data_IF_109085099705
#
_entry.id   IF_109085099705
#
_cell.length_a   1.000
_cell.length_b   1.000
_cell.length_c   1.000
_cell.angle_alpha   90.00
_cell.angle_beta   90.00
_cell.angle_gamma   90.00
#
_symmetry.space_group_name_H-M   'P 1'
#
loop_
_entity.id
_entity.type
_entity.pdbx_description
1 polymer ?
#
# COMPACT_ATOMS: atom_id res chain seq x y z
N UNK A 1 -0.58 -15.70 -7.82
CA UNK A 1 -1.18 -14.31 -8.49
C UNK A 1 -0.67 -14.59 -10.18
N UNK A 2 -0.37 -16.10 -10.13
CA UNK A 2 -0.54 -16.36 -11.91
C UNK A 2 -1.65 -16.95 -12.26
N UNK A 3 -2.12 -16.76 -11.37
CA UNK A 3 -3.34 -17.15 -11.55
C UNK A 3 -5.07 -16.28 -12.34
N UNK A 4 -4.04 -14.96 -11.50
CA UNK A 4 -5.18 -13.79 -11.77
C UNK A 4 -5.15 -13.47 -12.95
N UNK A 5 -3.79 -13.59 -13.31
CA UNK A 5 -3.24 -13.42 -15.04
C UNK A 5 -3.70 -13.85 -16.01
N UNK A 6 -4.12 -14.94 -16.11
CA UNK A 6 -4.42 -16.17 -16.43
C UNK A 6 -6.11 -16.42 -16.67
N UNK A 7 -6.81 -15.96 -16.27
CA UNK A 7 -8.53 -15.53 -15.68
C UNK A 7 -8.60 -14.38 -16.52
N UNK A 8 -7.43 -13.39 -16.30
CA UNK A 8 -7.77 -11.83 -17.49
C UNK A 8 -7.12 -11.82 -18.47
N UNK A 9 -7.08 -13.00 -19.33
CA UNK A 9 -6.52 -13.35 -20.60
C UNK A 9 -5.12 -12.23 -20.81
N UNK A 10 -4.33 -12.26 -19.88
CA UNK A 10 -3.05 -11.34 -19.94
C UNK A 10 -2.44 -12.32 -20.44
N UNK A 11 -0.85 -11.63 -20.91
CA UNK A 11 0.16 -12.51 -21.22
C UNK A 11 1.25 -12.41 -20.49
N UNK A 12 1.38 -13.25 -19.78
CA UNK A 12 2.02 -13.17 -18.21
C UNK A 12 3.94 -13.84 -18.60
N UNK A 13 4.93 -12.68 -18.67
CA UNK A 13 6.17 -13.43 -18.95
C UNK A 13 6.83 -13.02 -17.96
N UNK A 14 7.08 -14.38 -17.25
CA UNK A 14 8.58 -14.39 -16.24
C UNK A 14 9.95 -13.94 -16.55
N UNK A 15 10.03 -13.31 -15.94
CA UNK A 15 12.05 -12.86 -16.20
C UNK A 15 12.68 -13.31 -15.63
N UNK A 16 13.39 -14.31 -16.34
CA UNK A 16 14.99 -15.23 -15.42
C UNK A 16 15.11 -14.11 -14.24
N UNK A 17 15.82 -15.02 -13.09
CA UNK A 17 16.76 -13.99 -12.63
C UNK A 17 16.21 -12.91 -11.97
N UNK A 18 14.82 -12.45 -11.94
CA UNK A 18 14.41 -11.14 -11.01
C UNK A 18 14.17 -11.63 -9.67
N UNK A 19 14.53 -11.58 -8.90
CA UNK A 19 14.23 -11.52 -7.43
C UNK A 19 14.56 -10.41 -6.21
N UNK A 20 14.22 -10.58 -4.72
CA UNK A 20 14.27 -9.66 -4.06
C UNK A 20 15.49 -9.45 -3.88
N UNK A 21 16.71 -10.51 -3.55
CA UNK A 21 17.99 -10.40 -3.11
C UNK A 21 18.72 -9.77 -4.16
N UNK A 22 19.64 -8.37 -3.70
CA UNK A 22 20.38 -7.91 -4.74
C UNK A 22 21.28 -8.82 -5.26
N UNK A 23 21.67 -8.89 -6.66
CA UNK A 23 22.71 -10.36 -7.48
C UNK A 23 22.84 -9.67 -8.67
N UNK A 24 24.32 -9.02 -8.70
CA UNK A 24 24.30 -8.52 -9.95
C UNK A 24 24.62 -9.13 -11.38
N UNK A 25 24.52 -10.55 -11.17
CA UNK A 25 24.77 -11.73 -12.24
C UNK A 25 23.22 -11.82 -12.84
N UNK A 26 22.38 -12.20 -11.51
CA UNK A 26 21.02 -12.44 -11.44
C UNK A 26 20.59 -11.00 -12.55
N UNK A 27 20.22 -9.93 -11.98
CA UNK A 27 20.42 -8.34 -12.15
C UNK A 27 20.59 -8.06 -14.11
N UNK A 28 22.02 -8.66 -14.38
CA UNK A 28 22.19 -8.28 -15.34
C UNK A 28 21.35 -9.26 -16.45
N UNK A 29 21.35 -10.51 -15.95
CA UNK A 29 20.57 -11.41 -16.90
C UNK A 29 18.76 -10.87 -17.32
N UNK A 30 18.11 -10.36 -15.99
CA UNK A 30 17.14 -10.19 -15.95
C UNK A 30 17.06 -8.67 -16.59
N UNK A 31 18.36 -7.49 -16.33
CA UNK A 31 17.70 -6.44 -17.38
C UNK A 31 18.04 -6.88 -19.15
N UNK A 32 19.10 -8.09 -19.21
CA UNK A 32 18.96 -8.17 -20.87
C UNK A 32 17.61 -9.05 -21.41
N UNK A 33 16.82 -9.94 -20.15
CA UNK A 33 15.87 -10.16 -20.72
C UNK A 33 14.83 -9.10 -21.17
N UNK A 34 14.58 -8.29 -20.08
CA UNK A 34 13.75 -7.38 -20.53
C UNK A 34 14.28 -6.42 -21.57
N UNK A 35 15.32 -5.91 -21.82
CA UNK A 35 15.72 -5.02 -23.25
C UNK A 35 15.75 -5.83 -24.38
N UNK A 36 15.84 -7.22 -24.48
CA UNK A 36 15.11 -8.27 -25.58
C UNK A 36 13.60 -8.11 -25.67
N UNK A 37 13.05 -8.19 -24.82
CA UNK A 37 11.48 -8.11 -24.55
C UNK A 37 11.05 -7.27 -25.31
N UNK A 38 11.97 -5.64 -24.87
CA UNK A 38 11.13 -4.11 -25.02
C UNK A 38 11.26 -4.18 -26.84
N UNK A 39 12.61 -4.58 -27.27
CA UNK A 39 12.66 -4.41 -28.42
C UNK A 39 12.43 -5.56 -29.42
N UNK A 40 11.95 -7.07 -29.09
CA UNK A 40 10.90 -7.16 -29.87
C UNK A 40 9.58 -7.04 -29.66
N UNK A 41 8.47 -6.61 -28.83
CA UNK A 41 7.45 -6.01 -28.60
C UNK A 41 6.93 -4.58 -29.29
N UNK A 42 8.68 -3.48 -28.62
CA UNK A 42 7.85 -2.00 -28.85
C UNK A 42 7.32 -1.94 -28.17
N UNK A 43 6.77 -1.89 -26.88
CA UNK A 43 5.83 -1.47 -26.40
C UNK A 43 5.46 -0.20 -26.47
N UNK A 44 4.52 1.04 -26.36
CA UNK A 44 4.67 2.00 -26.74
C UNK A 44 4.29 2.36 -24.84
N UNK A 45 4.13 1.84 -24.35
CA UNK A 45 4.05 2.53 -22.76
C UNK A 45 4.72 1.44 -21.90
N UNK A 46 6.01 2.03 -21.21
CA UNK A 46 6.32 0.94 -20.21
C UNK A 46 5.99 1.56 -18.91
N UNK A 47 5.45 0.78 -18.17
CA UNK A 47 5.00 1.55 -16.62
C UNK A 47 5.81 -0.04 -15.64
N UNK A 48 6.69 0.44 -14.56
CA UNK A 48 7.42 -0.11 -13.94
C UNK A 48 7.44 0.35 -12.38
N UNK A 49 7.28 -0.48 -11.70
CA UNK A 49 6.81 -0.63 -10.13
C UNK A 49 7.90 -1.86 -9.15
N UNK A 50 8.15 -0.88 -7.92
CA UNK A 50 8.93 -1.59 -6.70
C UNK A 50 10.62 -0.81 -7.42
N UNK A 51 11.32 -1.15 -6.21
CA UNK A 51 12.60 -0.41 -6.16
C UNK A 51 13.90 -1.32 -7.48
N UNK A 52 13.83 -2.09 -7.64
CA UNK A 52 14.93 -3.32 -8.19
C UNK A 52 14.33 -3.41 -9.58
N UNK A 53 13.12 -4.02 -10.19
CA UNK A 53 12.58 -3.99 -11.36
C UNK A 53 12.60 -2.24 -11.77
N UNK A 54 12.07 -1.51 -10.79
CA UNK A 54 12.12 -0.12 -11.68
C UNK A 54 13.35 0.49 -12.19
N UNK A 55 14.13 -0.15 -11.37
CA UNK A 55 15.58 0.66 -11.81
C UNK A 55 15.80 -0.32 -13.29
N UNK A 56 15.86 -1.92 -13.14
CA UNK A 56 16.21 -2.76 -14.53
C UNK A 56 15.16 -2.18 -15.56
N UNK A 57 13.71 -2.23 -15.33
CA UNK A 57 12.86 -1.70 -16.22
C UNK A 57 13.08 -0.51 -16.98
N UNK A 58 12.88 0.39 -16.21
CA UNK A 58 13.02 1.75 -16.87
C UNK A 58 14.39 1.90 -17.79
N UNK A 59 15.91 1.38 -17.44
CA UNK A 59 16.82 1.29 -18.18
C UNK A 59 17.03 0.37 -19.33
N UNK A 60 16.28 -0.64 -19.38
CA UNK A 60 15.78 -1.35 -20.35
C UNK A 60 14.64 -0.17 -21.13
N UNK A 61 14.21 0.29 -20.98
CA UNK A 61 13.31 1.10 -21.56
C UNK A 61 13.91 2.02 -22.11
N UNK A 62 14.83 2.76 -21.42
CA UNK A 62 15.32 4.22 -21.79
C UNK A 62 16.04 3.75 -23.40
N UNK A 63 17.43 2.33 -22.77
CA UNK A 63 17.65 2.06 -24.28
C UNK A 63 17.22 0.96 -25.42
N UNK A 64 15.82 1.26 -25.16
CA UNK A 64 15.16 0.09 -26.08
C UNK A 64 14.01 1.58 -26.81
N UNK A 65 14.00 2.59 -26.20
CA UNK A 65 13.76 4.02 -26.68
C UNK A 65 12.39 3.66 -26.73
N UNK A 66 11.51 3.13 -25.68
CA UNK A 66 10.23 3.00 -25.50
C UNK A 66 9.64 4.58 -25.57
N UNK A 67 8.70 4.73 -26.19
CA UNK A 67 7.94 6.64 -26.03
C UNK A 67 7.71 6.87 -24.68
N UNK A 68 6.88 6.18 -24.09
CA UNK A 68 6.64 6.40 -22.75
C UNK A 68 7.02 5.63 -21.30
N UNK A 69 7.61 6.25 -20.68
CA UNK A 69 8.28 5.70 -19.61
C UNK A 69 7.23 6.16 -18.10
N UNK A 70 6.91 5.26 -17.35
CA UNK A 70 5.94 5.64 -16.37
C UNK A 70 6.12 4.78 -14.86
N UNK A 71 6.65 5.15 -13.65
CA UNK A 71 7.15 4.42 -12.52
C UNK A 71 6.38 4.73 -11.33
N UNK A 72 5.93 4.06 -10.85
CA UNK A 72 5.30 4.25 -9.22
C UNK A 72 5.90 3.22 -8.39
N UNK A 73 5.64 4.53 -7.51
CA UNK A 73 5.95 3.86 -5.81
C UNK A 73 5.19 3.33 -5.04
N UNK A 74 5.42 2.11 -4.65
CA UNK A 74 4.13 1.56 -3.67
C UNK A 74 4.93 2.14 -1.86
N UNK A 75 6.02 2.76 -1.76
CA UNK A 75 7.13 3.05 -0.72
C UNK A 75 8.12 3.48 -1.19
N UNK A 76 8.98 4.18 -0.57
CA UNK A 76 10.52 4.29 -0.83
C UNK A 76 11.67 3.54 0.32
N UNK A 77 12.35 3.76 0.19
CA UNK A 77 13.77 2.85 1.05
C UNK A 77 14.56 3.96 1.23
N UNK A 78 14.30 5.01 0.77
CA UNK A 78 15.52 6.44 0.90
C UNK A 78 15.76 6.66 2.42
N UNK A 79 15.10 6.09 3.27
CA UNK A 79 15.59 6.56 5.00
C UNK A 79 14.93 5.23 5.67
N UNK A 80 15.86 4.94 6.39
CA UNK A 80 15.64 3.91 7.73
C UNK A 80 15.69 2.51 6.92
N UNK A 81 16.11 2.03 6.32
CA UNK A 81 16.65 0.67 5.33
C UNK A 81 18.07 0.48 5.20
N UNK A 82 18.46 1.59 4.81
CA UNK A 82 20.20 1.56 4.52
C UNK A 82 20.94 2.31 4.99
N UNK A 83 22.14 2.16 5.02
CA UNK A 83 23.66 3.10 5.85
C UNK A 83 23.16 4.62 5.00
N UNK A 84 23.02 5.91 5.28
CA UNK A 84 23.05 6.97 4.76
C UNK A 84 23.71 7.41 3.31
N UNK A 85 25.30 6.36 3.01
CA UNK A 85 25.72 6.69 2.12
C UNK A 85 24.97 5.46 0.81
N UNK A 86 24.56 4.61 1.52
CA UNK A 86 23.54 3.63 0.16
C UNK A 86 22.63 4.61 -0.26
N UNK A 87 21.74 4.84 0.98
CA UNK A 87 20.64 5.78 0.89
C UNK A 87 20.47 6.99 -0.20
N UNK A 88 21.66 7.68 -0.31
CA UNK A 88 22.18 8.49 -1.07
C UNK A 88 22.24 8.80 -2.35
N UNK A 89 22.83 7.13 -2.49
CA UNK A 89 23.23 6.58 -3.78
C UNK A 89 22.24 6.38 -4.87
N UNK A 90 21.16 5.71 -3.87
CA UNK A 90 19.80 4.99 -4.39
C UNK A 90 18.89 6.64 -4.94
N UNK A 91 18.66 7.49 -3.92
CA UNK A 91 18.33 8.92 -4.33
C UNK A 91 18.68 9.30 -5.67
N UNK A 92 20.22 9.46 -6.03
CA UNK A 92 21.12 10.50 -7.29
C UNK A 92 20.16 9.42 -8.14
N UNK A 93 20.22 7.75 -8.29
CA UNK A 93 20.11 6.99 -9.63
C UNK A 93 18.33 7.38 -9.65
N UNK A 94 17.45 7.10 -8.61
CA UNK A 94 16.22 7.41 -8.78
C UNK A 94 15.37 8.68 -9.24
N UNK A 95 16.59 9.71 -8.95
CA UNK A 95 16.48 10.98 -9.14
C UNK A 95 17.46 11.08 -11.35
N UNK A 96 18.26 10.13 -11.39
CA UNK A 96 18.52 10.69 -12.55
C UNK A 96 17.44 9.39 -13.65
N UNK A 97 16.78 8.08 -13.22
CA UNK A 97 15.74 7.31 -13.57
C UNK A 97 14.55 8.67 -14.02
N UNK A 98 14.19 8.99 -12.86
CA UNK A 98 12.83 10.04 -12.77
C UNK A 98 12.80 11.30 -13.99
N UNK A 99 14.39 11.45 -14.34
CA UNK A 99 14.52 12.80 -15.44
C UNK A 99 14.25 12.08 -16.98
N UNK A 100 14.63 11.05 -16.86
CA UNK A 100 14.19 10.17 -17.87
C UNK A 100 12.65 9.51 -18.20
N UNK A 101 12.28 9.51 -17.12
CA UNK A 101 10.69 8.91 -16.85
C UNK A 101 9.57 10.18 -17.34
N UNK A 102 8.80 10.07 -18.05
CA UNK A 102 7.63 10.92 -18.45
C UNK A 102 6.62 11.29 -17.21
N UNK A 103 6.57 10.29 -16.84
CA UNK A 103 5.54 10.32 -15.20
C UNK A 103 6.16 9.27 -13.88
N UNK A 104 5.90 9.94 -13.06
CA UNK A 104 6.19 9.42 -11.38
C UNK A 104 5.11 9.52 -10.92
N UNK A 105 4.35 7.92 -10.31
CA UNK A 105 3.04 8.00 -10.01
C UNK A 105 3.60 7.66 -8.08
N UNK A 106 3.02 8.23 -7.60
CA UNK A 106 2.58 8.52 -5.64
C UNK A 106 1.69 7.85 -5.59
N UNK A 107 1.28 7.14 -4.66
CA UNK A 107 0.42 6.51 -4.16
C UNK A 107 -0.75 7.27 -3.24
N UNK A 108 -0.09 8.00 -2.89
CA UNK A 108 -0.35 8.85 -1.86
C UNK A 108 -0.21 10.27 -1.93
N UNK A 109 -0.59 11.33 -1.21
CA UNK A 109 -0.44 12.89 -1.29
C UNK A 109 0.48 13.10 -0.42
N UNK A 110 0.55 12.67 0.48
CA UNK A 110 2.07 12.78 1.52
C UNK A 110 3.53 12.13 0.85
N UNK A 111 3.37 10.97 0.33
CA UNK A 111 4.46 10.70 -0.61
C UNK A 111 4.80 11.53 -1.69
N UNK A 112 3.89 11.89 -2.29
CA UNK A 112 4.31 12.57 -3.84
C UNK A 112 4.78 14.09 -3.04
N UNK A 113 4.65 14.79 -1.94
CA UNK A 113 5.07 15.75 -1.36
C UNK A 113 6.77 15.34 -0.69
N UNK A 114 7.08 13.63 -0.15
CA UNK A 114 7.97 12.92 -0.04
C UNK A 114 8.90 13.54 -1.24
N UNK A 115 8.70 12.77 -2.01
CA UNK A 115 9.15 12.58 -3.95
C UNK A 115 9.48 13.82 -4.12
N UNK A 116 8.61 14.83 -3.97
CA UNK A 116 8.65 16.17 -4.90
C UNK A 116 9.97 17.25 -4.23
N UNK A 117 9.37 17.39 -2.52
CA UNK A 117 10.67 18.15 -1.85
C UNK A 117 11.46 17.73 -0.64
N UNK A 118 11.34 16.62 -0.29
CA UNK A 118 11.91 16.07 0.81
C UNK A 118 13.46 15.57 0.19
N UNK A 119 13.10 14.26 -1.17
CA UNK A 119 13.61 13.65 -1.78
C UNK A 119 14.28 14.33 -2.97
N UNK A 120 13.41 14.94 -3.20
CA UNK A 120 13.67 16.03 -4.82
C UNK A 120 13.92 14.94 -6.07
N UNK A 121 13.00 13.58 -5.87
CA UNK A 121 12.87 12.65 -6.80
C UNK A 121 12.84 13.16 -8.55
N UNK A 122 11.54 14.12 -8.34
CA UNK A 122 11.29 14.58 -9.26
C UNK A 122 10.68 15.96 -9.43
N UNK A 123 10.30 16.98 -10.34
CA UNK A 123 9.71 18.29 -9.64
C UNK A 123 8.28 17.68 -9.91
N UNK A 124 7.43 18.52 -9.38
CA UNK A 124 6.41 18.18 -9.23
C UNK A 124 5.12 18.16 -10.07
N UNK A 125 5.13 18.67 -10.89
CA UNK A 125 4.48 18.08 -12.12
C UNK A 125 4.39 17.01 -13.27
N UNK A 126 5.93 16.57 -12.34
CA UNK A 126 6.22 15.19 -13.22
C UNK A 126 5.58 13.71 -12.52
N UNK A 127 5.15 14.56 -10.59
CA UNK A 127 4.86 13.44 -10.07
C UNK A 127 2.93 13.77 -9.92
N UNK A 128 2.65 12.54 -10.18
CA UNK A 128 1.13 12.30 -9.91
C UNK A 128 0.53 11.71 -8.78
N UNK A 129 -0.54 11.90 -7.94
CA UNK A 129 -0.99 10.89 -7.53
C UNK A 129 -2.32 10.04 -7.16
N UNK A 130 -1.73 8.96 -7.59
CA UNK A 130 -2.99 7.79 -8.30
C UNK A 130 -2.64 6.65 -6.96
N UNK A 131 -3.62 6.90 -6.26
CA UNK A 131 -4.09 5.76 -5.00
C UNK A 131 -4.03 4.57 -5.63
N UNK A 132 -4.09 3.39 -4.35
CA UNK A 132 -3.69 2.16 -4.88
C UNK A 132 -5.40 1.95 -5.10
N UNK A 133 -5.35 0.77 -5.74
CA UNK A 133 -6.96 0.01 -6.34
C UNK A 133 -6.94 -1.20 -5.72
N UNK A 134 -7.80 -1.62 -4.91
CA UNK A 134 -8.23 -2.70 -4.16
C UNK A 134 -9.35 -3.28 -4.83
N UNK A 135 -9.59 -4.40 -4.75
CA UNK A 135 -10.81 -5.16 -4.74
C UNK A 135 -11.35 -5.39 -3.52
N UNK A 136 -12.13 -4.39 -3.36
CA UNK A 136 -12.87 -4.14 -2.08
C UNK A 136 -14.55 -4.53 -2.51
N UNK A 137 -14.84 -5.32 -3.56
CA UNK A 137 -16.49 -6.19 -3.65
C UNK A 137 -16.25 -7.17 -2.38
N UNK A 138 -15.40 -8.04 -2.09
CA UNK A 138 -15.80 -8.93 -0.78
C UNK A 138 -15.93 -8.58 0.32
N UNK A 139 -15.20 -7.34 0.97
CA UNK A 139 -15.15 -6.59 2.25
C UNK A 139 -16.93 -5.53 2.03
N UNK A 140 -17.25 -5.10 0.98
CA UNK A 140 -18.36 -4.57 0.72
C UNK A 140 -19.50 -5.23 0.70
N UNK A 141 -19.39 -6.34 0.74
CA UNK A 141 -20.55 -7.65 0.29
C UNK A 141 -20.85 -8.26 1.53
N UNK A 142 -20.01 -8.51 2.10
CA UNK A 142 -19.56 -9.53 3.55
C UNK A 142 -21.01 -8.75 4.55
N UNK A 143 -22.04 -9.27 4.19
CA UNK A 143 -22.81 -8.47 4.88
C UNK A 143 -22.91 -9.68 6.82
N UNK A 144 -21.95 -9.11 7.77
CA UNK A 144 -22.27 -9.36 9.03
C UNK A 144 -22.15 -10.33 9.87
N UNK A 145 -21.34 -10.88 10.51
CA UNK A 145 -21.54 -11.84 11.92
C UNK A 145 -22.29 -13.41 11.67
N UNK A 146 -23.18 -13.50 10.32
CA UNK A 146 -23.90 -14.94 10.31
C UNK A 146 -23.15 -16.23 9.69
N UNK A 147 -21.95 -16.06 9.09
CA UNK A 147 -21.37 -16.81 8.14
C UNK A 147 -20.21 -17.50 9.18
N UNK A 148 -19.75 -17.05 10.23
CA UNK A 148 -18.58 -17.91 10.45
C UNK A 148 -18.07 -18.18 11.79
N UNK A 149 -19.82 -18.24 12.38
CA UNK A 149 -20.10 -18.32 13.77
C UNK A 149 -19.63 -19.56 13.93
N UNK A 150 -19.07 -20.63 13.27
CA UNK A 150 -18.24 -21.92 14.01
C UNK A 150 -17.45 -22.56 13.55
N UNK A 151 -16.28 -21.22 13.44
CA UNK A 151 -15.16 -21.51 13.60
C UNK A 151 -14.03 -20.79 14.68
N UNK A 152 -15.27 -19.97 15.70
CA UNK A 152 -14.47 -19.83 16.72
C UNK A 152 -15.94 -19.39 17.82
N UNK A 153 -16.16 -20.60 18.83
CA UNK A 153 -16.80 -19.97 20.24
C UNK A 153 -17.17 -18.76 20.63
N UNK A 154 -17.41 -17.82 20.23
CA UNK A 154 -17.38 -16.44 20.58
C UNK A 154 -18.88 -16.11 21.55
N UNK A 155 -19.03 -15.61 22.77
CA UNK A 155 -20.32 -15.23 22.83
C UNK A 155 -20.69 -13.61 22.30
N UNK A 156 -22.02 -13.79 22.23
CA UNK A 156 -22.65 -12.59 21.48
C UNK A 156 -22.30 -11.07 21.80
N UNK A 157 -21.29 -11.34 23.46
CA UNK A 157 -21.30 -10.23 24.32
C UNK A 157 -20.11 -9.84 24.29
N UNK A 158 -19.05 -10.75 23.56
CA UNK A 158 -17.61 -10.46 23.53
C UNK A 158 -17.63 -9.55 22.21
N UNK A 159 -16.10 -8.40 22.74
CA UNK A 159 -15.98 -7.57 21.73
C UNK A 159 -14.38 -7.98 21.15
N UNK A 160 -14.28 -8.12 19.61
CA UNK A 160 -13.42 -8.71 18.46
C UNK A 160 -12.74 -7.25 18.20
N UNK A 161 -11.33 -7.68 18.97
CA UNK A 161 -10.56 -6.51 18.25
C UNK A 161 -9.22 -7.14 17.81
N UNK A 162 -9.10 -6.82 16.39
CA UNK A 162 -8.44 -7.34 15.48
C UNK A 162 -6.71 -6.69 14.97
N UNK A 163 -5.76 -7.21 14.68
CA UNK A 163 -4.80 -7.17 14.20
C UNK A 163 -4.06 -8.37 13.06
N UNK A 164 -3.91 -7.49 11.62
CA UNK A 164 -3.69 -8.24 10.34
C UNK A 164 -2.65 -8.30 9.79
N UNK A 165 -1.72 -9.00 9.72
CA UNK A 165 -0.71 -8.54 8.80
C UNK A 165 0.89 -9.46 9.12
N UNK A 166 1.85 -9.38 8.52
CA UNK A 166 2.75 -10.25 8.97
C UNK A 166 3.50 -9.88 10.30
N UNK A 167 4.00 -10.91 10.79
CA UNK A 167 4.63 -11.14 12.05
C UNK A 167 5.93 -10.90 11.81
N UNK A 168 6.24 -9.33 11.62
CA UNK A 168 7.51 -9.00 11.33
C UNK A 168 7.53 -7.86 11.85
N UNK A 169 9.06 -7.34 11.98
CA UNK A 169 9.57 -6.13 13.26
C UNK A 169 8.90 -5.11 12.11
N UNK A 170 8.79 -4.92 11.46
CA UNK A 170 7.87 -3.81 10.46
C UNK A 170 6.43 -3.30 11.04
N UNK A 171 5.66 -4.44 11.24
CA UNK A 171 4.66 -4.35 11.23
C UNK A 171 4.84 -4.52 12.79
N UNK A 172 5.31 -4.65 13.69
CA UNK A 172 5.48 -4.52 15.04
C UNK A 172 4.06 -5.08 15.84
N UNK A 173 4.06 -6.84 15.35
CA UNK A 173 2.88 -6.95 16.65
C UNK A 173 3.31 -6.89 18.11
N UNK A 174 4.56 -6.73 18.29
CA UNK A 174 4.51 -6.83 19.86
C UNK A 174 4.12 -5.61 20.42
N UNK A 175 4.12 -4.59 20.16
CA UNK A 175 3.32 -3.24 20.14
C UNK A 175 1.81 -3.53 20.28
N UNK A 176 1.07 -4.16 19.42
CA UNK A 176 0.02 -4.48 20.03
C UNK A 176 -0.46 -5.15 21.02
N UNK A 177 0.87 -6.43 21.38
CA UNK A 177 0.61 -7.60 22.62
C UNK A 177 0.60 -6.71 23.29
N UNK A 178 1.69 -5.66 24.10
CA UNK A 178 1.93 -4.42 24.78
C UNK A 178 0.61 -4.13 25.38
N UNK A 179 0.19 -3.80 24.16
CA UNK A 179 -1.23 -2.73 24.38
C UNK A 179 -2.46 -3.56 25.07
N UNK A 180 -2.52 -4.59 24.33
CA UNK A 180 -3.45 -6.01 25.29
C UNK A 180 -3.57 -5.88 26.63
N UNK A 181 -2.25 -6.14 27.37
CA UNK A 181 -2.04 -6.00 28.79
C UNK A 181 -2.52 -4.27 29.26
N UNK A 182 -2.46 -3.36 28.50
CA UNK A 182 -2.76 -2.51 28.93
C UNK A 182 -4.72 -1.78 29.00
N UNK A 183 -5.41 -2.52 28.39
CA UNK A 183 -6.57 -2.43 28.20
C UNK A 183 -7.45 -2.96 29.51
N UNK A 184 -7.84 -1.83 29.90
CA UNK A 184 -8.93 -2.31 31.54
C UNK A 184 -10.47 -1.95 31.35
N UNK A 185 -10.84 -3.21 32.11
CA UNK A 185 -12.44 -2.83 32.19
C UNK A 185 -13.29 -3.77 30.82
N UNK A 186 -12.43 -4.31 30.27
CA UNK A 186 -12.77 -5.02 29.22
C UNK A 186 -12.55 -6.26 29.14
N UNK A 187 -12.62 -6.90 30.13
CA UNK A 187 -12.78 -8.53 30.16
C UNK A 187 -13.27 -9.57 29.22
N UNK A 188 -14.43 -8.78 28.45
CA UNK A 188 -15.05 -9.73 27.01
C UNK A 188 -14.47 -9.43 26.68
N UNK A 189 -13.27 -8.97 26.23
CA UNK A 189 -12.54 -8.57 24.70
C UNK A 189 -11.36 -9.70 24.48
N UNK A 190 -11.68 -10.12 23.29
CA UNK A 190 -11.09 -11.27 22.50
C UNK A 190 -10.18 -10.16 21.59
N UNK A 191 -8.58 -10.94 21.37
CA UNK A 191 -8.02 -9.92 20.56
C UNK A 191 -7.05 -10.96 19.32
N UNK A 192 -7.16 -10.98 18.44
CA UNK A 192 -6.91 -11.55 17.15
C UNK A 192 -6.06 -11.05 16.10
N UNK A 193 -5.01 -11.88 16.22
CA UNK A 193 -3.82 -11.77 15.07
C UNK A 193 -4.17 -12.86 14.35
N UNK A 194 -4.14 -12.13 13.08
CA UNK A 194 -4.41 -12.90 11.84
C UNK A 194 -3.36 -12.46 10.94
N UNK A 195 -2.13 -13.46 10.33
CA UNK A 195 -0.97 -13.73 9.77
C UNK A 195 -0.27 -14.63 10.73
N UNK A 196 1.11 -14.46 9.79
CA UNK A 196 2.42 -15.24 10.27
C UNK A 196 3.70 -14.93 9.89
N UNK A 197 4.79 -15.36 10.21
CA UNK A 197 6.00 -14.38 10.19
C UNK A 197 7.14 -14.85 10.97
N UNK A 198 8.12 -14.50 10.96
CA UNK A 198 9.71 -14.67 11.39
C UNK A 198 9.42 -14.46 13.34
N UNK A 199 8.58 -13.56 13.47
CA UNK A 199 8.01 -13.30 15.07
C UNK A 199 7.28 -13.77 15.46
N UNK A 200 6.59 -14.92 14.93
CA UNK A 200 5.81 -15.87 15.66
C UNK A 200 6.17 -16.63 16.79
N UNK A 201 7.55 -16.53 17.03
CA UNK A 201 7.56 -17.63 17.83
C UNK A 201 7.77 -16.39 19.40
N UNK A 202 8.14 -14.79 19.15
CA UNK A 202 8.36 -14.43 19.92
C UNK A 202 7.00 -13.64 20.69
N UNK A 203 6.12 -13.37 19.69
CA UNK A 203 4.29 -13.43 20.38
C UNK A 203 4.33 -14.44 20.73
N UNK A 204 4.33 -15.83 20.86
CA UNK A 204 3.69 -16.90 21.39
C UNK A 204 4.37 -16.77 22.89
N UNK A 205 5.87 -16.39 22.90
CA UNK A 205 6.26 -16.43 24.37
C UNK A 205 5.84 -15.20 25.16
N UNK A 206 5.56 -14.01 24.25
CA UNK A 206 5.07 -12.74 25.10
C UNK A 206 3.59 -12.71 25.64
N UNK A 207 2.71 -13.46 24.59
CA UNK A 207 1.29 -14.04 25.13
C UNK A 207 1.20 -14.83 26.31
N UNK A 208 2.54 -15.94 26.55
CA UNK A 208 2.30 -16.71 27.86
C UNK A 208 3.08 -15.89 29.03
N UNK A 209 4.37 -15.02 28.81
CA UNK A 209 4.42 -14.24 29.98
C UNK A 209 3.58 -13.08 30.24
N UNK A 210 3.39 -12.69 29.47
CA UNK A 210 1.92 -11.82 29.91
C UNK A 210 0.93 -12.52 30.57
N UNK A 211 0.55 -13.91 30.56
CA UNK A 211 -0.78 -14.53 30.90
C UNK A 211 -2.07 -13.96 30.21
N UNK A 212 -1.81 -13.70 28.65
CA UNK A 212 -2.74 -13.24 28.06
C UNK A 212 -3.58 -14.39 27.38
N UNK A 213 -2.94 -15.97 26.78
CA UNK A 213 -3.86 -16.64 26.15
C UNK A 213 -5.05 -16.39 26.05
N UNK A 214 -5.93 -16.64 27.39
CA UNK A 214 -7.62 -16.79 27.00
C UNK A 214 -7.80 -15.60 26.46
N UNK A 215 -7.37 -14.23 26.58
CA UNK A 215 -7.67 -13.02 25.75
C UNK A 215 -7.15 -13.09 24.38
N UNK A 216 -6.19 -13.02 24.04
CA UNK A 216 -5.54 -13.51 22.32
C UNK A 216 -5.40 -14.52 22.06
N UNK A 217 -5.60 -14.72 20.70
CA UNK A 217 -5.41 -15.59 19.73
C UNK A 217 -4.62 -15.43 18.28
N UNK A 218 -3.30 -16.33 17.93
CA UNK A 218 -2.95 -15.93 16.71
C UNK A 218 -3.20 -17.28 15.49
N UNK A 219 -4.47 -17.11 14.92
CA UNK A 219 -4.90 -18.03 13.56
C UNK A 219 -4.09 -18.05 12.77
N UNK A 220 -2.89 -17.18 12.67
CA UNK A 220 -2.34 -17.89 11.13
C UNK A 220 -2.63 -17.29 9.91
N UNK A 221 -1.64 -17.57 8.78
CA UNK A 221 -2.21 -17.33 7.37
C UNK A 221 -4.05 -17.31 7.38
N UNK A 222 -4.53 -16.62 6.86
CA UNK A 222 -6.39 -16.83 5.93
C UNK A 222 -6.15 -16.16 4.73
N UNK A 223 -6.66 -17.37 4.15
CA UNK A 223 -7.40 -16.96 2.76
C UNK A 223 -8.39 -15.65 2.51
N UNK A 224 -9.14 -15.65 3.22
CA UNK A 224 -10.97 -15.13 3.52
C UNK A 224 -11.20 -14.20 4.38
N UNK A 225 -10.03 -13.19 4.33
CA UNK A 225 -10.11 -12.28 5.36
C UNK A 225 -11.47 -11.23 5.45
N UNK A 226 -11.98 -11.14 4.50
CA UNK A 226 -13.14 -10.33 4.42
C UNK A 226 -14.19 -10.97 5.07
N UNK A 227 -14.30 -12.91 5.36
CA UNK A 227 -14.81 -12.97 6.88
C UNK A 227 -14.37 -12.99 8.01
N UNK A 228 -13.22 -12.58 8.31
CA UNK A 228 -12.77 -11.74 9.89
C UNK A 228 -12.95 -10.79 9.86
N UNK A 229 -12.61 -9.51 9.17
CA UNK A 229 -12.60 -8.06 8.95
C UNK A 229 -14.45 -8.23 9.81
N UNK A 230 -15.54 -8.84 8.74
CA UNK A 230 -16.85 -9.19 9.08
C UNK A 230 -17.33 -9.12 10.81
N UNK A 231 -16.05 -10.26 11.42
CA UNK A 231 -15.98 -10.15 12.62
C UNK A 231 -15.59 -9.46 14.04
N UNK A 232 -14.98 -8.65 13.67
CA UNK A 232 -14.13 -7.34 14.10
C UNK A 232 -15.00 -6.53 14.23
N UNK A 233 -14.86 -5.67 15.85
CA UNK A 233 -15.17 -4.58 16.28
C UNK A 233 -14.46 -3.76 15.43
N UNK A 234 -13.23 -3.48 15.64
CA UNK A 234 -12.27 -2.62 15.14
C UNK A 234 -11.09 -3.30 15.10
N UNK A 235 -9.95 -2.61 13.87
CA UNK A 235 -8.67 -3.34 13.48
C UNK A 235 -8.00 -2.03 14.25
N UNK A 236 -6.43 -2.82 15.07
CA UNK A 236 -5.10 -2.32 15.46
C UNK A 236 -4.15 -2.05 13.79
N UNK A 237 -3.57 -1.11 13.48
CA UNK A 237 -2.06 -0.77 13.60
C UNK A 237 -1.28 -0.68 13.80
N UNK A 238 -0.01 -1.60 14.20
CA UNK A 238 1.08 -1.19 15.04
C UNK A 238 2.66 -0.19 14.24
N UNK A 239 2.33 -0.85 12.76
CA UNK A 239 3.45 -0.76 12.06
C UNK A 239 3.98 0.58 12.36
N UNK A 240 5.83 0.13 11.95
CA UNK A 240 6.58 1.48 12.30
C UNK A 240 7.18 2.00 11.10
N UNK A 241 6.07 1.71 9.69
CA UNK A 241 6.15 2.64 8.42
C UNK A 241 5.45 1.82 7.53
N UNK A 242 5.03 2.51 6.82
CA UNK A 242 3.50 2.23 5.79
C UNK A 242 3.92 3.14 5.09
N UNK A 243 3.51 2.46 3.80
CA UNK A 243 3.09 3.41 2.32
C UNK A 243 1.89 3.49 2.53
N UNK A 244 0.96 3.20 1.96
CA UNK A 244 -1.02 2.97 2.07
C UNK A 244 -1.14 1.56 2.80
N UNK A 245 -1.56 1.50 3.60
CA UNK A 245 -1.49 0.12 4.52
C UNK A 245 -2.59 -0.20 4.29
N UNK A 246 -2.98 -1.40 3.06
CA UNK A 246 -4.39 -2.23 2.66
C UNK A 246 -5.27 -2.14 3.50
N UNK A 247 -4.56 -2.98 4.87
CA UNK A 247 -5.14 -3.55 5.81
C UNK A 247 -6.44 -2.76 6.24
N UNK A 248 -6.01 -0.72 6.24
CA UNK A 248 -7.32 -0.19 7.06
C UNK A 248 -7.89 0.00 5.86
N UNK A 249 -7.96 -0.25 4.12
CA UNK A 249 -8.73 0.27 3.59
C UNK A 249 -9.45 -0.86 3.40
N UNK A 250 -8.98 -2.44 3.54
CA UNK A 250 -9.86 -3.44 3.85
C UNK A 250 -10.93 -3.10 5.02
N UNK A 251 -10.27 -2.68 6.26
CA UNK A 251 -11.01 -2.59 7.41
C UNK A 251 -12.69 -1.59 6.97
N UNK A 252 -11.91 -0.24 6.61
CA UNK A 252 -12.96 0.28 6.92
C UNK A 252 -13.82 0.15 5.35
N UNK A 253 -13.44 -0.82 3.93
CA UNK A 253 -13.93 -1.79 3.26
C UNK A 253 -15.54 -2.73 4.35
N UNK A 254 -15.00 -3.29 4.93
CA UNK A 254 -15.81 -4.11 6.03
C UNK A 254 -16.35 -2.95 6.77
N UNK A 255 -16.58 -1.74 6.93
CA UNK A 255 -17.40 -0.71 7.93
C UNK A 255 -16.75 -0.77 9.16
N UNK A 256 -15.25 -1.43 9.38
CA UNK A 256 -14.87 -1.08 10.40
C UNK A 256 -14.01 -0.34 11.11
N UNK A 257 -14.39 0.51 11.77
CA UNK A 257 -13.06 1.76 12.17
C UNK A 257 -12.15 0.74 12.97
N UNK A 258 -10.70 2.07 12.95
CA UNK A 258 -9.40 1.26 13.37
C UNK A 258 -8.46 2.65 14.52
N UNK A 259 -8.05 1.78 15.11
CA UNK A 259 -6.73 2.63 15.48
C UNK A 259 -5.85 2.36 15.11
N UNK A 260 -4.98 3.46 14.30
CA UNK A 260 -3.42 3.16 14.13
C UNK A 260 -2.54 4.22 14.50
N UNK A 261 -1.28 3.32 14.79
CA UNK A 261 0.23 4.64 14.96
C UNK A 261 0.18 5.18 13.30
N UNK A 262 0.51 6.74 13.51
CA UNK A 262 0.58 7.78 12.98
C UNK A 262 1.89 7.61 12.24
N UNK A 263 2.56 6.87 11.25
CA UNK A 263 3.46 6.67 10.47
C UNK A 263 3.01 6.63 8.76
N UNK A 264 3.68 7.00 8.23
CA UNK A 264 3.90 7.24 6.70
C UNK A 264 2.22 7.64 6.01
N UNK A 265 1.86 6.70 5.24
CA UNK A 265 0.55 7.26 4.29
C UNK A 265 -0.43 6.80 5.20
N UNK A 266 -0.66 6.25 6.40
CA UNK A 266 -1.66 6.02 7.27
C UNK A 266 -2.59 7.95 7.91
N UNK A 267 -1.52 8.62 7.55
CA UNK A 267 -2.93 9.97 7.81
C UNK A 267 -3.42 10.25 6.32
N UNK A 268 -2.93 9.94 5.13
CA UNK A 268 -3.60 10.27 4.21
C UNK A 268 -4.94 9.43 4.32
N UNK A 269 -5.09 7.88 5.01
CA UNK A 269 -6.53 7.33 4.97
C UNK A 269 -7.23 8.29 6.19
N UNK A 270 -7.01 9.16 6.48
CA UNK A 270 -8.44 10.20 7.48
C UNK A 270 -9.36 11.21 6.67
N UNK A 271 -10.23 10.79 7.02
CA UNK A 271 -11.62 11.45 6.88
C UNK A 271 -11.88 12.78 7.69
N UNK A 272 -11.95 14.09 7.41
CA UNK A 272 -12.21 15.15 8.18
C UNK A 272 -11.30 15.61 8.73
N UNK A 273 -11.36 16.85 9.67
CA UNK A 273 -10.06 17.20 10.86
C UNK A 273 -10.20 16.17 12.38
N UNK A 274 -9.04 16.17 12.92
CA UNK A 274 -8.48 15.54 14.13
C UNK A 274 -9.01 16.17 15.13
N UNK A 275 -10.30 15.61 15.70
CA UNK A 275 -10.40 15.71 17.58
C UNK A 275 -9.44 15.56 18.00
N UNK A 276 -9.09 16.37 19.28
CA UNK A 276 -7.74 15.76 20.21
C UNK A 276 -8.64 15.48 21.53
N UNK A 277 -8.42 14.04 21.99
CA UNK A 277 -9.05 13.67 22.99
C UNK A 277 -7.92 12.85 23.53
N UNK A 278 -7.34 14.01 24.66
CA UNK A 278 -5.93 13.50 25.35
C UNK A 278 -5.10 13.14 24.62
N UNK A 279 -4.19 12.66 24.19
CA UNK A 279 -3.22 11.80 23.43
C UNK A 279 -3.22 11.08 22.25
N UNK A 280 -5.17 10.90 22.10
CA UNK A 280 -5.46 10.36 20.36
C UNK A 280 -6.51 11.53 19.76
N UNK A 281 -5.40 11.54 18.61
CA UNK A 281 -6.37 12.52 17.23
C UNK A 281 -7.42 11.48 16.86
N UNK A 282 -8.25 11.64 17.22
CA UNK A 282 -10.02 11.42 16.87
C UNK A 282 -10.29 12.08 15.49
N UNK A 283 -10.66 11.33 14.50
CA UNK A 283 -11.15 11.31 13.13
C UNK A 283 -12.80 10.72 12.69
N UNK A 284 -13.16 11.21 11.24
CA UNK A 284 -14.49 10.62 11.31
C UNK A 284 -14.77 9.00 10.72
N UNK A 285 -13.46 8.72 10.78
CA UNK A 285 -13.39 7.42 9.96
C UNK A 285 -12.29 6.04 11.31
N UNK A 286 -11.92 6.84 12.07
CA UNK A 286 -10.20 6.19 12.89
C UNK A 286 -10.03 6.81 13.85
N UNK A 287 -9.01 6.45 14.33
CA UNK A 287 -7.65 7.51 15.59
C UNK A 287 -6.49 7.26 14.85
N UNK A 288 -6.13 7.91 15.04
CA UNK A 288 -4.31 8.05 15.31
C UNK A 288 -4.00 8.45 16.77
N UNK A 289 -2.65 7.52 16.58
CA UNK A 289 -2.20 7.34 18.34
C UNK A 289 -0.50 7.77 17.96
N UNK A 290 0.24 7.92 18.82
CA UNK A 290 1.44 8.00 19.11
C UNK A 290 2.01 6.38 19.34
N UNK A 291 3.22 6.07 18.96
CA UNK A 291 3.69 4.98 18.67
C UNK A 291 4.09 4.24 20.69
N UNK A 292 3.12 4.12 20.97
CA UNK A 292 3.12 3.79 22.58
C UNK A 292 1.61 2.72 22.90
N UNK A 293 2.06 1.61 23.89
CA UNK A 293 0.95 0.93 23.94
C UNK A 293 -0.11 1.00 24.62
N UNK A 294 -0.22 2.27 25.83
CA UNK A 294 -1.02 2.93 26.85
C UNK A 294 -2.09 3.58 25.76
N UNK A 295 -1.33 4.35 24.50
CA UNK A 295 -2.28 5.54 23.73
C UNK A 295 -3.33 4.74 22.89
N UNK A 296 -2.53 3.38 22.74
CA UNK A 296 -3.36 2.35 21.68
C UNK A 296 -4.69 1.55 22.76
N UNK A 297 -4.02 1.61 23.88
CA UNK A 297 -5.14 0.98 24.69
C UNK A 297 -5.66 1.60 24.87
N UNK A 298 -5.69 2.92 25.14
CA UNK A 298 -7.35 4.23 25.43
C UNK A 298 -7.86 4.42 24.04
N UNK A 299 -7.36 4.19 23.19
CA UNK A 299 -8.01 4.54 21.99
C UNK A 299 -8.88 3.00 21.59
N UNK A 300 -8.21 1.90 21.76
CA UNK A 300 -9.06 0.98 21.81
C UNK A 300 -10.38 0.81 22.46
N UNK A 301 -10.46 1.09 24.35
CA UNK A 301 -11.12 1.54 24.82
C UNK A 301 -12.29 2.48 24.39
N UNK A 302 -11.74 4.06 24.27
CA UNK A 302 -12.25 4.59 23.78
C UNK A 302 -13.25 4.11 22.48
N UNK A 303 -13.37 3.61 21.33
CA UNK A 303 -13.80 2.78 20.75
C UNK A 303 -14.70 1.78 21.33
N UNK A 304 -14.56 0.73 22.15
CA UNK A 304 -15.59 0.10 22.29
C UNK A 304 -16.26 0.48 23.25
N UNK A 305 -16.21 1.51 24.03
CA UNK A 305 -17.38 1.55 25.18
C UNK A 305 -18.25 2.49 24.24
N UNK A 306 -18.47 2.42 23.15
CA UNK A 306 -19.24 3.07 21.94
C UNK A 306 -20.08 2.44 20.60
N UNK A 307 -21.15 1.96 20.81
CA UNK A 307 -21.05 0.98 19.49
C UNK A 307 -21.63 2.27 18.40
N UNK A 308 -22.34 3.08 18.79
CA UNK A 308 -22.94 4.15 17.69
C UNK A 308 -21.37 5.19 17.12
N UNK A 309 -20.52 5.35 17.75
CA UNK A 309 -19.52 5.93 17.33
C UNK A 309 -18.42 5.05 16.56
N UNK A 310 -18.28 3.63 17.08
CA UNK A 310 -17.99 2.41 15.74
C UNK A 310 -18.63 2.17 14.42
N UNK A 311 -20.20 2.53 14.53
CA UNK A 311 -20.78 2.35 13.23
C UNK A 311 -20.79 3.35 12.20
N UNK A 312 -20.66 4.73 12.92
CA UNK A 312 -20.27 5.62 12.47
C UNK A 312 -19.45 5.98 11.74
N UNK A 313 -18.22 5.80 12.42
CA UNK A 313 -16.80 5.50 12.03
C UNK A 313 -16.72 4.52 10.81
N UNK A 314 -17.16 3.43 10.65
CA UNK A 314 -17.53 2.03 9.78
C UNK A 314 -18.07 2.73 8.71
N UNK A 315 -18.86 3.39 8.31
CA UNK A 315 -19.57 3.79 7.54
C UNK A 315 -19.25 4.99 6.64
N UNK A 316 -18.43 5.68 7.46
CA UNK A 316 -17.44 7.09 7.15
C UNK A 316 -16.45 6.61 6.24
N UNK A 317 -15.80 5.30 7.03
CA UNK A 317 -14.57 5.01 6.27
C UNK A 317 -15.29 4.22 4.89
N UNK A 318 -16.46 3.53 5.16
CA UNK A 318 -16.58 2.72 3.81
C UNK A 318 -17.13 3.61 2.97
N UNK A 319 -17.36 4.41 2.57
CA UNK A 319 -17.80 5.50 1.95
C UNK A 319 -16.61 5.98 1.30
N UNK A 320 -15.94 6.38 2.04
CA UNK A 320 -14.79 7.05 1.91
C UNK A 320 -13.75 5.98 0.92
N UNK A 321 -13.90 4.79 1.31
CA UNK A 321 -12.79 3.85 0.45
C UNK A 321 -13.47 3.48 -0.97
N UNK A 322 -14.77 3.11 -0.92
CA UNK A 322 -15.53 2.63 -2.50
C UNK A 322 -15.21 4.04 -3.24
N UNK A 323 -15.26 5.21 -2.98
CA UNK A 323 -14.86 6.44 -3.65
C UNK A 323 -13.18 6.06 -4.24
N UNK A 324 -11.98 6.48 -3.37
CA UNK A 324 -10.94 6.67 -3.97
C UNK A 324 -10.07 5.58 -3.88
N UNK A 325 -10.59 3.84 -3.46
CA UNK A 325 -9.23 2.71 -3.47
C UNK A 325 -10.30 1.64 -4.72
N UNK A 326 -11.38 1.77 -5.17
CA UNK A 326 -11.50 1.01 -6.31
C UNK A 326 -10.97 0.61 -7.07
N UNK A 327 -10.63 -0.53 -7.39
CA UNK A 327 -9.94 -1.18 -8.70
C UNK A 327 -10.50 -0.27 -10.32
N UNK A 328 -11.88 -0.22 -10.31
CA UNK A 328 -12.47 0.88 -11.54
C UNK A 328 -11.67 1.99 -11.39
N UNK A 329 -11.53 2.82 -10.48
CA UNK A 329 -10.71 3.92 -10.40
C UNK A 329 -9.63 4.05 -11.12
N UNK A 330 -9.07 3.38 -10.08
CA UNK A 330 -7.18 3.16 -10.35
C UNK A 330 -7.14 2.89 -12.00
N UNK A 331 -7.47 1.92 -12.97
CA UNK A 331 -7.48 1.52 -14.09
C UNK A 331 -8.23 2.76 -14.91
N UNK A 332 -9.08 3.11 -14.33
CA UNK A 332 -9.94 5.11 -15.23
C UNK A 332 -8.24 6.20 -15.09
N UNK A 333 -8.03 6.07 -13.84
CA UNK A 333 -6.69 7.07 -13.90
C UNK A 333 -5.74 6.75 -14.66
N UNK A 334 -5.03 5.53 -14.50
CA UNK A 334 -3.69 5.07 -14.95
C UNK A 334 -4.17 5.37 -17.15
N UNK A 335 -5.40 5.00 -17.81
CA UNK A 335 -6.28 4.97 -18.81
C UNK A 335 -5.77 6.49 -19.15
N UNK A 336 -6.45 7.12 -18.22
CA UNK A 336 -6.38 8.92 -18.65
C UNK A 336 -4.97 9.36 -18.65
N UNK A 337 -3.74 9.18 -17.86
CA UNK A 337 -2.83 8.97 -18.12
C UNK A 337 -2.13 8.52 -19.11
N UNK A 338 -2.39 7.56 -19.35
CA UNK A 338 -1.19 7.15 -20.69
C UNK A 338 -1.71 7.87 -21.76
N UNK A 339 -2.95 7.83 -22.02
CA UNK A 339 -3.51 8.51 -23.12
C UNK A 339 -3.55 9.85 -23.30
N UNK A 340 -3.36 10.86 -22.19
CA UNK A 340 -2.88 12.04 -22.34
C UNK A 340 -1.07 12.14 -22.59
N UNK A 341 -0.45 11.17 -22.12
CA UNK A 341 1.17 11.24 -22.59
C UNK A 341 1.33 10.92 -24.04
N UNK A 342 0.86 9.51 -24.18
CA UNK A 342 0.35 9.15 -25.67
C UNK A 342 0.18 10.34 -27.05
N UNK A 343 -0.98 11.57 -26.33
CA UNK A 343 -1.58 12.25 -27.22
C UNK A 343 -0.29 13.25 -27.26
N UNK A 344 0.08 13.64 -26.43
CA UNK A 344 1.31 14.83 -26.45
C UNK A 344 2.37 14.10 -27.00
N UNK A 345 3.41 13.08 -27.00
CA UNK A 345 4.18 12.64 -27.95
C UNK A 345 3.80 12.36 -29.45
N UNK A 346 2.91 12.31 -29.79
CA UNK A 346 2.79 11.58 -31.45
C UNK A 346 2.29 13.04 -32.03
N UNK A 347 1.48 13.92 -31.26
CA UNK A 347 1.08 15.12 -31.57
C UNK A 347 2.47 15.79 -31.80
N UNK A 348 3.37 16.18 -30.53
CA UNK A 348 4.64 16.64 -30.57
C UNK A 348 5.27 15.85 -31.83
N UNK A 349 5.61 14.97 -32.31
CA UNK A 349 5.84 14.31 -33.71
C UNK A 349 6.08 14.92 -34.99
N UNK A 350 4.06 15.24 -35.08
CA UNK A 350 3.50 15.76 -36.35
C UNK A 350 4.06 16.76 -37.05
N UNK A 351 3.87 17.52 -36.00
CA UNK A 351 4.37 19.19 -35.96
C UNK A 351 6.04 19.05 -36.34
N UNK A 352 6.88 18.12 -35.65
CA UNK A 352 8.38 17.92 -36.35
C UNK A 352 8.26 17.68 -37.52
N UNK A 353 7.76 16.50 -38.07
CA UNK A 353 7.90 16.42 -39.28
C UNK A 353 7.54 17.24 -40.46
N UNK A 354 6.30 17.92 -40.09
CA UNK A 354 5.71 19.12 -41.21
C UNK A 354 6.53 20.40 -40.67
N UNK A 355 7.75 20.84 -39.86
CA UNK A 355 8.31 22.08 -40.30
C UNK A 355 9.53 21.65 -40.49
N UNK A 356 9.87 20.45 -41.64
CA UNK A 356 11.25 20.87 -42.53
C UNK A 356 10.65 21.54 -43.69
N UNK A 357 11.70 22.11 -44.15
CA UNK A 357 11.55 23.15 -45.35
C UNK A 357 11.85 22.13 -46.31
N UNK A 358 10.79 22.47 -47.54
CA UNK A 358 11.27 21.72 -48.85
C UNK A 358 12.38 21.88 -49.12
N UNK A 359 13.40 20.75 -49.50
CA UNK A 359 14.29 21.46 -50.57
C UNK A 359 13.79 21.39 -51.95
N UNK A 360 13.49 22.50 -52.44
CA UNK A 360 13.51 23.15 -53.57
C UNK A 360 14.34 22.18 -54.63
N UNK A 361 14.44 21.58 -55.23
CA UNK A 361 15.44 21.00 -56.37
C UNK A 361 16.12 22.14 -57.55
N UNK A 362 17.09 22.81 -56.80
CA UNK A 362 17.86 24.11 -57.87
C UNK A 362 17.79 23.38 -59.31
N UNK A 363 16.94 23.69 -60.52
CA UNK A 363 17.24 23.56 -61.68
C UNK A 363 18.32 24.86 -62.29
N UNK A 364 19.21 23.60 -62.70
CA UNK A 364 20.22 24.39 -63.92
C UNK A 364 20.30 23.21 -64.99
#
# INVERSE_FOLDING_TARGET
>A
MEYLAEDSGLRLTRIAGMSRQISWWKDLVSFWHLLRIFRSERPDVVHTHTAKAGVLGRLAAILSRVPVRVHTFHGHVFSGYFPPLISHLIVVVERWLAYHSDYIIAISESQRRELANEFRIAPAHKIVTIPLGCDLHPFLSSNGRQDVAGLLRVSPREHQVGWIGRLTRIKDPQLFLKSVDSVRGHHETRYLMIGDGELRAACDQMISAQEIENRVSIVGWQRHLEQWYAKLDLIVLTSINEGTPVVLIEAMASGRPFVAVDVGGVRDLMVGDAVRVNQLEVFRNGILVPRDPKSIAQAITYLLEDENRRLDMGNTGREFVRERFSKQRMTQDLESLYSRVLRSKFETHRFSETSKPSESPLQS
#
